data_IF_344019953679
#
_entry.id   IF_344019953679
#
_cell.length_a   1.000
_cell.length_b   1.000
_cell.length_c   1.000
_cell.angle_alpha   90.00
_cell.angle_beta   90.00
_cell.angle_gamma   90.00
#
_symmetry.space_group_name_H-M   'P 1'
#
loop_
_entity.id
_entity.type
_entity.pdbx_description
1 polymer ?
#
# COMPACT_ATOMS: atom_id res chain seq x y z
N UNK A 1 -21.88 17.06 -2.04
CA UNK A 1 -22.29 16.13 -3.42
C UNK A 1 -20.93 15.62 -3.51
N UNK A 2 -21.14 14.01 -3.13
CA UNK A 2 -19.97 13.21 -3.04
C UNK A 2 -19.62 12.76 -4.74
N UNK A 3 -18.39 13.62 -5.25
CA UNK A 3 -17.66 13.31 -6.57
C UNK A 3 -17.79 11.75 -6.97
N UNK A 4 -18.61 11.32 -7.71
CA UNK A 4 -18.37 9.83 -7.74
C UNK A 4 -16.77 9.53 -8.82
N UNK A 5 -16.83 10.45 -9.56
CA UNK A 5 -15.40 10.74 -10.26
C UNK A 5 -14.53 10.81 -9.72
N UNK A 6 -14.05 11.69 -8.82
CA UNK A 6 -12.94 11.74 -8.25
C UNK A 6 -13.02 10.35 -7.02
N UNK A 7 -14.04 10.11 -6.70
CA UNK A 7 -14.07 8.27 -6.12
C UNK A 7 -13.28 7.11 -6.54
N UNK A 8 -13.62 7.59 -7.57
CA UNK A 8 -13.25 6.60 -9.05
C UNK A 8 -11.83 6.86 -9.20
N UNK A 9 -10.87 8.01 -9.63
CA UNK A 9 -9.54 8.56 -9.67
C UNK A 9 -8.76 8.03 -8.45
N UNK A 10 -9.20 8.35 -7.10
CA UNK A 10 -8.65 7.86 -6.09
C UNK A 10 -8.55 6.60 -5.77
N UNK A 11 -9.22 5.85 -5.81
CA UNK A 11 -9.09 4.36 -6.06
C UNK A 11 -8.33 3.88 -7.04
N UNK A 12 -8.07 4.64 -8.50
CA UNK A 12 -7.32 4.06 -9.31
C UNK A 12 -5.66 3.95 -9.19
N UNK A 13 -5.40 5.73 -8.28
CA UNK A 13 -4.16 6.05 -7.89
C UNK A 13 -3.69 4.98 -7.02
N UNK A 14 -4.53 4.41 -6.10
CA UNK A 14 -4.14 3.18 -4.95
C UNK A 14 -4.11 2.55 -5.48
N UNK A 15 -4.47 1.54 -6.44
CA UNK A 15 -4.63 0.51 -7.11
C UNK A 15 -3.52 0.45 -8.16
N UNK A 16 -2.81 1.60 -8.65
CA UNK A 16 -2.03 1.93 -9.39
C UNK A 16 -0.42 2.02 -8.24
N UNK A 17 -0.33 2.40 -7.51
CA UNK A 17 0.49 2.12 -6.05
C UNK A 17 0.75 0.90 -6.00
N UNK A 18 0.18 0.50 -5.44
CA UNK A 18 -0.51 -1.18 -4.83
C UNK A 18 0.26 -1.58 -5.80
N UNK A 19 -0.10 -1.91 -6.97
CA UNK A 19 0.56 -2.90 -8.29
C UNK A 19 2.14 -2.45 -8.50
N UNK A 20 2.68 -1.70 -8.19
CA UNK A 20 4.01 -0.46 -8.78
C UNK A 20 4.93 -1.23 -7.21
N UNK A 21 4.25 -0.64 -5.68
CA UNK A 21 4.57 -1.90 -4.98
C UNK A 21 4.97 -3.46 -4.33
N UNK A 22 3.89 -3.75 -5.02
CA UNK A 22 3.93 -5.33 -5.53
C UNK A 22 4.84 -5.61 -6.35
N UNK A 23 5.13 -5.39 -7.93
CA UNK A 23 6.64 -4.85 -8.75
C UNK A 23 7.78 -5.17 -7.21
N UNK A 24 7.68 -4.26 -7.27
CA UNK A 24 9.10 -3.43 -6.48
C UNK A 24 9.65 -4.49 -5.51
N UNK A 25 8.71 -4.42 -4.71
CA UNK A 25 9.27 -5.32 -3.36
C UNK A 25 9.08 -7.12 -4.22
N UNK A 26 9.40 -7.55 -5.17
CA UNK A 26 10.15 -8.71 -5.60
C UNK A 26 11.44 -8.20 -6.35
N UNK A 27 11.76 -7.32 -6.50
CA UNK A 27 12.66 -7.12 -7.46
C UNK A 27 14.12 -6.77 -6.44
N UNK A 28 13.66 -5.43 -5.52
CA UNK A 28 14.69 -4.79 -4.52
C UNK A 28 13.45 -4.05 -3.58
N UNK A 29 13.75 -4.12 -2.24
CA UNK A 29 13.45 -2.95 -1.13
C UNK A 29 14.21 -2.01 -1.55
N UNK A 30 14.07 -0.41 -2.19
CA UNK A 30 15.06 0.55 -1.74
C UNK A 30 13.82 1.35 -1.05
N UNK A 31 13.90 2.45 -0.27
CA UNK A 31 13.02 3.57 0.66
C UNK A 31 11.94 3.72 -0.38
N UNK A 32 11.72 3.84 -1.87
CA UNK A 32 10.88 3.75 -2.65
C UNK A 32 9.39 3.04 -2.72
N UNK A 33 10.01 1.74 -2.34
CA UNK A 33 8.41 0.87 -1.72
C UNK A 33 7.75 0.97 -0.26
N UNK A 34 8.45 2.14 0.60
CA UNK A 34 8.31 2.04 1.89
C UNK A 34 7.40 3.43 1.38
N UNK A 35 7.86 4.22 0.84
CA UNK A 35 7.67 5.44 0.39
C UNK A 35 6.35 5.39 -0.05
N UNK A 36 6.45 5.03 -1.18
CA UNK A 36 4.89 4.09 -1.91
C UNK A 36 3.91 3.44 -0.88
N UNK A 37 3.87 2.93 -0.27
CA UNK A 37 3.46 2.32 0.86
C UNK A 37 2.89 3.55 1.85
N UNK A 38 3.47 4.86 2.05
CA UNK A 38 3.04 5.86 2.65
C UNK A 38 1.77 6.34 2.10
N UNK A 39 2.27 6.95 0.91
CA UNK A 39 1.53 7.69 -0.12
C UNK A 39 0.10 6.86 -0.38
N UNK A 40 0.27 5.66 -0.41
CA UNK A 40 -0.88 4.41 -0.63
C UNK A 40 -1.88 4.53 0.77
N UNK A 41 -1.44 4.79 1.56
CA UNK A 41 -1.87 4.97 3.25
C UNK A 41 -2.90 6.16 3.46
N UNK A 42 -2.28 7.39 2.45
CA UNK A 42 -2.41 8.70 3.32
C UNK A 42 -3.51 8.98 2.17
N UNK A 43 -3.29 8.32 0.31
CA UNK A 43 -4.69 8.46 -0.35
C UNK A 43 -5.84 7.33 0.23
N UNK A 44 -5.50 6.27 1.24
CA UNK A 44 -6.51 5.84 1.71
C UNK A 44 -7.44 6.37 2.34
N UNK A 45 -6.63 7.06 3.26
CA UNK A 45 -7.92 8.11 4.18
C UNK A 45 -8.43 9.27 3.57
N UNK A 46 -7.74 9.60 2.68
CA UNK A 46 -8.42 11.06 2.04
C UNK A 46 -10.04 9.91 0.92
N UNK A 47 -9.68 8.95 0.37
CA UNK A 47 -10.65 8.08 0.16
C UNK A 47 -11.67 7.48 1.05
N UNK A 48 -11.26 7.23 2.45
CA UNK A 48 -12.20 7.21 3.55
C UNK A 48 -12.88 8.33 3.70
N UNK A 49 -12.94 9.70 3.42
CA UNK A 49 -13.10 10.93 4.25
C UNK A 49 -14.23 11.30 2.90
N UNK A 50 -13.62 10.58 1.40
CA UNK A 50 -14.42 11.35 0.44
C UNK A 50 -15.43 10.04 0.36
N UNK A 51 -15.93 8.85 0.87
CA UNK A 51 -16.40 7.62 0.47
C UNK A 51 -18.41 7.59 1.38
N UNK A 52 -19.19 7.95 0.05
CA UNK A 52 -20.39 8.25 0.83
C UNK A 52 -20.68 6.91 1.66
N UNK A 53 -20.99 6.99 3.14
CA UNK A 53 -21.31 6.28 4.11
C UNK A 53 -22.03 5.30 3.72
N UNK A 54 -23.19 5.89 3.08
CA UNK A 54 -24.75 5.08 2.96
C UNK A 54 -24.32 4.11 1.28
N UNK A 55 -22.84 4.35 0.65
CA UNK A 55 -22.49 3.71 -0.03
C UNK A 55 -21.91 2.36 -0.02
N UNK A 56 -22.34 1.24 0.31
CA UNK A 56 -21.85 0.23 0.20
C UNK A 56 -20.95 -0.76 -0.41
N UNK A 57 -21.28 -0.13 -1.87
CA UNK A 57 -19.85 -0.59 -2.29
C UNK A 57 -18.68 0.21 -2.07
N UNK A 58 -18.73 1.75 -2.50
CA UNK A 58 -17.61 2.05 -1.93
C UNK A 58 -16.70 1.71 -0.57
N UNK A 59 -17.82 1.56 0.70
CA UNK A 59 -17.36 0.76 1.81
C UNK A 59 -16.21 -0.57 1.43
N UNK A 60 -17.09 -1.72 0.45
CA UNK A 60 -16.14 -2.95 0.41
C UNK A 60 -14.79 -2.32 -0.87
N UNK A 61 -14.87 -1.41 -1.21
CA UNK A 61 -13.80 -1.34 -1.97
C UNK A 61 -12.46 -0.77 -0.64
N UNK A 62 -13.24 0.63 -0.04
CA UNK A 62 -11.59 0.80 1.19
C UNK A 62 -11.44 -0.59 1.87
N UNK A 63 -12.69 -1.52 2.54
CA UNK A 63 -12.13 -2.48 3.28
C UNK A 63 -11.11 -3.31 2.30
N UNK A 64 -11.61 -3.95 1.23
CA UNK A 64 -10.46 -4.27 0.09
C UNK A 64 -9.27 -3.61 0.18
N UNK A 65 -9.05 -2.48 0.11
CA UNK A 65 -7.70 -1.86 -0.28
C UNK A 65 -6.95 -1.70 0.97
N UNK A 66 -8.04 -1.39 2.11
CA UNK A 66 -6.85 -1.74 3.14
C UNK A 66 -6.67 -2.67 3.35
N UNK A 67 -7.00 -3.80 2.63
CA UNK A 67 -6.53 -5.21 3.57
C UNK A 67 -5.46 -5.40 2.33
N UNK A 68 -5.32 -5.42 1.49
CA UNK A 68 -4.31 -4.95 0.35
C UNK A 68 -3.16 -4.62 0.54
N UNK A 69 -3.12 -2.94 0.99
CA UNK A 69 -2.10 -2.75 1.88
C UNK A 69 -1.19 -2.99 3.05
N UNK A 70 -2.55 -3.24 4.09
CA UNK A 70 -1.81 -4.00 4.87
C UNK A 70 -1.04 -5.28 4.64
N UNK A 71 -1.80 -6.01 3.92
CA UNK A 71 -0.93 -7.21 3.51
C UNK A 71 0.76 -7.23 2.39
N UNK A 72 0.58 -5.70 1.70
CA UNK A 72 1.73 -5.30 1.30
C UNK A 72 2.96 -4.53 2.16
N UNK A 73 2.21 -3.87 3.59
CA UNK A 73 2.73 -3.57 4.32
C UNK A 73 4.16 -4.81 5.19
N UNK A 74 3.38 -5.47 5.16
CA UNK A 74 4.07 -7.09 6.16
C UNK A 74 4.91 -7.61 5.02
N UNK A 75 4.60 -7.75 3.50
CA UNK A 75 5.89 -8.26 2.68
C UNK A 75 6.82 -7.19 2.50
N UNK A 76 6.48 -6.16 2.74
CA UNK A 76 7.88 -4.80 2.89
C UNK A 76 8.67 -4.97 4.05
N UNK A 77 7.69 -5.30 4.90
CA UNK A 77 8.72 -5.75 6.51
C UNK A 77 9.09 -6.78 6.77
N UNK A 78 8.74 -7.70 5.92
CA UNK A 78 9.08 -9.28 6.07
C UNK A 78 10.90 -9.21 5.35
N UNK A 79 10.74 -8.56 3.97
CA UNK A 79 12.16 -7.96 3.10
C UNK A 79 12.98 -7.55 4.00
N UNK A 80 12.61 -6.37 4.95
CA UNK A 80 13.77 -5.49 5.27
C UNK A 80 14.11 -6.31 6.96
N UNK A 81 13.13 -7.59 7.33
CA UNK A 81 13.82 -8.10 8.79
C UNK A 81 14.72 -9.40 7.82
N UNK A 82 14.28 -9.98 6.89
CA UNK A 82 15.32 -11.11 6.20
C UNK A 82 16.78 -10.57 6.04
N UNK A 83 16.65 -9.71 5.54
CA UNK A 83 18.14 -8.63 4.95
C UNK A 83 18.28 -8.57 6.74
N UNK A 84 18.37 -7.47 7.66
CA UNK A 84 18.85 -7.68 8.74
C UNK A 84 19.86 -8.68 9.33
N UNK A 85 18.64 -9.81 9.29
CA UNK A 85 19.31 -11.34 9.83
C UNK A 85 20.99 -11.77 8.86
N UNK A 86 20.16 -11.61 7.44
CA UNK A 86 21.81 -12.00 6.52
C UNK A 86 22.82 -10.67 6.84
N UNK A 87 22.67 -9.85 6.96
CA UNK A 87 23.68 -8.54 7.28
C UNK A 87 24.31 -9.14 9.03
N UNK A 88 23.13 -9.72 10.05
CA UNK A 88 24.02 -10.44 10.89
C UNK A 88 25.36 -11.65 11.01
N UNK A 89 24.80 -12.37 9.70
CA UNK A 89 25.40 -13.56 9.49
C UNK A 89 26.87 -13.26 8.60
N UNK A 90 27.18 -12.08 8.38
CA UNK A 90 28.72 -11.98 7.64
C UNK A 90 29.70 -12.41 8.86
N UNK A 91 30.18 -13.39 9.10
CA UNK A 91 31.59 -13.34 9.81
C UNK A 91 32.82 -12.08 9.40
N UNK A 92 32.86 -11.26 9.84
CA UNK A 92 34.04 -10.71 9.93
C UNK A 92 35.32 -11.83 9.54
N UNK A 93 35.73 -12.13 8.19
CA UNK A 93 37.39 -12.50 7.79
C UNK A 93 38.16 -11.73 8.04
#
# INVERSE_FOLDING_TARGET
MTNVAEFIEARLQIETLISQIAQSAEQRPREESTQRLDEATQSLETLKTMADSENEVQARVIVRLTSELNALGKRVAKVKAAKKVLRKKQPTA
#
